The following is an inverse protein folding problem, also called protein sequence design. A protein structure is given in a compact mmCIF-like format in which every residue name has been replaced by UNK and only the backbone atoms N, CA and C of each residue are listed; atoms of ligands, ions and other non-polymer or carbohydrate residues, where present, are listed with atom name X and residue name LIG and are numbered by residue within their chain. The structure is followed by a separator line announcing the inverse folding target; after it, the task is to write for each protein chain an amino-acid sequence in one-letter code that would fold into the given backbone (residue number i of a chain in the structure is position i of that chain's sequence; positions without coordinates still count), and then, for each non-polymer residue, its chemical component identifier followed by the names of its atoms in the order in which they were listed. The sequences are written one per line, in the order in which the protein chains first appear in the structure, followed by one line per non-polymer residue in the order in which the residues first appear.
data_IF_580776148146
#
_entry.id   IF_580776148146
#
_cell.length_a   1.000
_cell.length_b   1.000
_cell.length_c   1.000
_cell.angle_alpha   90.00
_cell.angle_beta   90.00
_cell.angle_gamma   90.00
#
_symmetry.space_group_name_H-M   'P 1'
#
loop_
_entity.id
_entity.type
_entity.pdbx_description
1 polymer ?
#
# COMPACT_ATOMS: atom_id res chain seq x y z
N UNK A 1 -17.18 0.39 3.82
CA UNK A 1 -17.17 -0.41 3.27
C UNK A 1 -17.68 -0.59 1.70
N UNK A 2 -18.19 0.51 1.21
CA UNK A 2 -18.65 1.04 -0.28
C UNK A 2 -17.85 1.73 -1.00
N UNK A 3 -16.79 2.33 0.27
CA UNK A 3 -15.86 3.34 -0.86
C UNK A 3 -14.44 2.24 -0.96
N UNK A 4 -14.28 1.66 0.06
CA UNK A 4 -13.11 0.82 0.07
C UNK A 4 -13.47 -0.33 -1.57
N UNK A 5 -14.67 -1.36 -1.68
CA UNK A 5 -14.87 -1.89 -2.40
C UNK A 5 -14.68 -1.38 -3.59
N UNK A 6 -15.27 0.17 -4.04
CA UNK A 6 -15.21 1.17 -5.06
C UNK A 6 -13.49 0.98 -5.28
N UNK A 7 -12.72 1.65 -4.65
CA UNK A 7 -11.05 1.53 -4.76
C UNK A 7 -10.82 0.32 -5.54
N UNK A 8 -10.97 -0.89 -4.91
CA UNK A 8 -10.45 -1.88 -4.79
C UNK A 8 -11.14 -2.36 -6.81
N UNK A 9 -12.17 -2.58 -6.92
CA UNK A 9 -12.53 -2.88 -8.47
C UNK A 9 -12.09 -1.87 -9.18
N UNK A 10 -12.06 -0.35 -8.63
CA UNK A 10 -11.14 0.32 -9.78
C UNK A 10 -9.55 -0.05 -10.30
N UNK A 11 -8.90 -0.43 -8.74
CA UNK A 11 -7.79 -1.10 -8.98
C UNK A 11 -7.46 -2.34 -9.50
N UNK A 12 -8.43 -3.28 -9.90
CA UNK A 12 -8.29 -4.46 -10.54
C UNK A 12 -8.97 -3.98 -12.06
N UNK A 13 -10.00 -3.07 -12.23
CA UNK A 13 -9.84 -2.92 -13.92
C UNK A 13 -8.75 -2.62 -14.20
N UNK A 14 -7.46 -1.11 -13.33
CA UNK A 14 -6.58 -0.69 -13.83
C UNK A 14 -5.74 -2.22 -14.57
N UNK A 15 -5.31 -2.60 -13.22
CA UNK A 15 -4.52 -3.63 -13.54
C UNK A 15 -4.88 -5.03 -14.62
N UNK A 16 -6.21 -4.94 -14.32
CA UNK A 16 -6.68 -5.89 -15.98
C UNK A 16 -6.69 -5.61 -17.38
N UNK A 17 -5.83 -4.22 -17.55
CA UNK A 17 -6.22 -3.19 -18.32
C UNK A 17 -4.88 -3.90 -19.17
N UNK A 18 -3.72 -4.71 -18.32
CA UNK A 18 -1.94 -4.90 -18.80
C UNK A 18 -1.63 -6.82 -18.50
N UNK A 19 -0.99 -6.67 -20.30
CA UNK A 19 -0.86 -8.77 -19.54
C UNK A 19 -0.05 -8.71 -19.51
N UNK A 20 1.20 -8.27 -19.21
CA UNK A 20 2.43 -8.12 -18.74
C UNK A 20 2.97 -7.88 -17.01
N UNK A 21 2.08 -8.12 -16.01
CA UNK A 21 1.95 -7.80 -14.98
C UNK A 21 3.41 -8.11 -14.10
N UNK A 22 4.14 -7.11 -13.54
CA UNK A 22 5.04 -7.30 -12.98
C UNK A 22 4.69 -8.48 -11.61
N UNK A 23 5.79 -9.67 -11.17
CA UNK A 23 5.64 -10.54 -9.99
C UNK A 23 5.81 -9.79 -8.70
N UNK A 24 6.58 -8.49 -9.43
CA UNK A 24 6.61 -7.86 -7.26
C UNK A 24 6.49 -6.35 -7.65
N UNK A 25 5.58 -5.74 -6.67
CA UNK A 25 5.57 -4.23 -6.27
C UNK A 25 6.54 -4.25 -5.30
N UNK A 26 6.98 -3.30 -5.14
CA UNK A 26 7.92 -2.70 -3.90
C UNK A 26 7.27 -1.13 -3.56
N UNK A 27 6.89 -1.01 -2.61
CA UNK A 27 6.63 0.39 -2.03
C UNK A 27 7.42 0.69 -1.28
N UNK A 28 7.59 2.27 -1.06
CA UNK A 28 7.96 3.09 0.28
C UNK A 28 7.10 3.19 1.41
N UNK A 29 7.39 3.47 2.51
CA UNK A 29 6.97 3.45 3.34
C UNK A 29 5.98 4.59 3.64
N UNK A 30 7.08 5.29 4.21
CA UNK A 30 6.59 6.90 4.76
C UNK A 30 6.36 7.93 3.66
N UNK A 31 5.19 8.65 3.58
CA UNK A 31 4.31 9.17 2.76
C UNK A 31 4.19 8.10 1.29
N UNK A 32 4.04 6.76 1.51
CA UNK A 32 3.57 6.11 -0.14
C UNK A 32 2.45 5.19 0.43
N UNK A 33 2.33 5.04 1.57
CA UNK A 33 1.01 3.80 2.32
C UNK A 33 0.72 4.63 3.41
N UNK A 34 1.47 5.76 3.95
CA UNK A 34 0.82 6.14 4.96
C UNK A 34 1.24 7.76 5.32
N UNK A 35 0.29 8.94 5.99
CA UNK A 35 1.04 10.05 5.89
C UNK A 35 1.88 10.18 7.00
N UNK A 36 2.87 9.29 7.53
CA UNK A 36 3.76 9.59 8.49
C UNK A 36 5.09 9.39 8.30
N UNK A 37 5.96 9.88 8.79
CA UNK A 37 7.73 9.63 8.56
C UNK A 37 8.38 9.31 9.95
N UNK A 38 8.19 7.84 9.53
CA UNK A 38 8.30 7.01 11.38
C UNK A 38 9.83 8.07 12.40
N UNK A 39 10.21 8.15 11.81
CA UNK A 39 11.29 9.52 12.78
C UNK A 39 11.10 10.24 13.41
N UNK A 40 9.92 11.27 12.69
CA UNK A 40 8.98 12.27 13.53
C UNK A 40 7.66 12.03 14.30
N UNK A 41 7.36 10.92 14.19
CA UNK A 41 5.83 10.23 14.98
C UNK A 41 6.17 10.63 16.31
N UNK A 42 5.60 10.69 17.18
CA UNK A 42 5.11 10.64 18.36
C UNK A 42 4.61 9.10 19.00
N UNK A 43 5.12 8.79 20.49
CA UNK A 43 5.42 7.59 20.17
C UNK A 43 3.92 7.26 20.77
N UNK A 44 3.14 8.24 21.15
CA UNK A 44 1.56 7.71 21.57
C UNK A 44 0.51 7.88 20.35
N UNK A 45 1.31 8.31 18.70
CA UNK A 45 0.09 8.24 17.89
C UNK A 45 0.22 7.25 17.04
N UNK A 46 -1.37 6.60 16.59
CA UNK A 46 -1.53 5.64 16.65
C UNK A 46 -1.20 5.60 14.83
N UNK A 47 -0.67 5.08 13.73
CA UNK A 47 -0.27 5.01 12.74
C UNK A 47 -1.42 4.50 11.82
N UNK A 48 -2.11 5.06 10.57
CA UNK A 48 -3.22 5.03 9.93
C UNK A 48 -2.76 4.93 8.11
N UNK A 49 -3.04 3.89 7.55
CA UNK A 49 -3.04 4.16 5.81
C UNK A 49 -3.60 5.32 5.42
N UNK A 50 -3.15 5.99 4.15
CA UNK A 50 -3.85 6.59 3.37
C UNK A 50 -5.31 5.72 3.17
N UNK A 51 -6.51 6.27 3.21
CA UNK A 51 -8.03 5.49 3.00
C UNK A 51 -7.91 4.16 1.67
N UNK A 52 -7.32 4.73 0.94
CA UNK A 52 -6.93 4.06 -0.62
C UNK A 52 -6.36 2.58 -0.64
N UNK A 53 -5.11 3.27 0.51
CA UNK A 53 -3.63 2.03 0.27
C UNK A 53 -4.33 0.52 0.28
N UNK A 54 -4.96 0.18 1.41
CA UNK A 54 -5.45 -0.77 1.76
C UNK A 54 -6.71 -2.08 0.63
N UNK A 55 -7.31 -0.64 0.22
CA UNK A 55 -7.99 -1.92 -1.25
C UNK A 55 -7.18 -1.78 -2.14
N UNK A 56 -6.20 -1.27 -2.94
CA UNK A 56 -5.20 -0.96 -3.69
C UNK A 56 -4.11 -2.25 -3.47
N UNK A 57 -3.45 -2.52 -2.17
CA UNK A 57 -2.65 -3.78 -2.19
C UNK A 57 -3.85 -4.86 -1.82
N UNK A 58 -4.93 -5.01 -1.23
CA UNK A 58 -5.97 -6.31 -1.47
C UNK A 58 -5.96 -6.57 -3.20
N UNK A 59 -6.34 -5.63 -3.95
CA UNK A 59 -6.22 -5.63 -5.86
C UNK A 59 -4.69 -6.16 -5.98
N UNK A 60 -3.87 -6.22 -5.72
CA UNK A 60 -2.50 -7.09 -6.13
C UNK A 60 -2.41 -7.93 -5.34
N UNK A 61 -2.85 -8.27 -4.23
CA UNK A 61 -2.90 -9.69 -3.97
C UNK A 61 -3.76 -10.24 -4.68
N UNK A 62 -5.00 -10.29 -4.75
CA UNK A 62 -6.12 -11.04 -5.76
C UNK A 62 -5.44 -11.61 -7.12
N UNK A 63 -4.63 -10.41 -7.33
CA UNK A 63 -4.03 -10.83 -9.27
C UNK A 63 -2.73 -11.78 -8.31
N UNK A 64 -2.45 -11.99 -7.58
CA UNK A 64 -1.09 -12.84 -7.19
C UNK A 64 0.37 -11.89 -7.40
N UNK A 65 -0.05 -10.53 -7.04
CA UNK A 65 1.40 -9.73 -7.24
C UNK A 65 2.06 -9.98 -6.17
N UNK A 66 3.44 -10.03 -5.99
CA UNK A 66 4.29 -10.21 -4.53
C UNK A 66 4.62 -8.71 -4.46
N UNK A 67 3.85 -8.07 -2.91
CA UNK A 67 4.04 -7.17 -2.36
C UNK A 67 5.62 -7.11 -1.29
N UNK A 68 6.14 -6.08 -1.70
CA UNK A 68 7.18 -5.88 -0.54
C UNK A 68 7.42 -4.08 0.08
N UNK A 69 7.51 -4.17 1.60
CA UNK A 69 8.13 -2.38 1.78
C UNK A 69 9.62 -2.46 1.96
N UNK A 70 10.12 -1.34 1.74
CA UNK A 70 11.06 -0.92 1.34
C UNK A 70 11.49 0.15 1.60
N UNK A 71 11.83 0.34 3.40
CA UNK A 71 12.23 1.91 3.73
C UNK A 71 13.34 2.26 4.39
N UNK A 72 13.91 3.29 4.48
CA UNK A 72 15.13 3.75 4.84
C UNK A 72 15.30 4.15 6.26
N UNK A 73 14.06 3.98 7.04
CA UNK A 73 13.81 4.38 8.47
C UNK A 73 14.31 3.05 9.08
N UNK A 74 14.70 3.89 10.23
CA UNK A 74 15.66 2.79 11.14
C UNK A 74 14.61 1.68 12.12
N UNK A 75 14.97 0.82 11.81
CA UNK A 75 14.34 -0.28 12.99
C UNK A 75 15.14 0.10 14.65
N UNK A 76 14.21 0.46 15.58
CA UNK A 76 14.69 0.75 16.78
C UNK A 76 15.53 -0.71 17.38
N UNK A 77 16.74 -0.59 17.78
CA UNK A 77 17.86 -1.27 18.45
C UNK A 77 17.20 -1.93 19.37
#
# INVERSE_FOLDING_TARGET
MGDEEKVKNEALQIIGQHQNLPTLVVFDLDYTLWPFYCECCDEDEMPYLYPQASAILYALKDKAISMVVASRSPTPD
#
